data_IF_923788439832
#
_entry.id   IF_923788439832
#
_cell.length_a   1.000
_cell.length_b   1.000
_cell.length_c   1.000
_cell.angle_alpha   90.00
_cell.angle_beta   90.00
_cell.angle_gamma   90.00
#
_symmetry.space_group_name_H-M   'P 1'
#
loop_
_entity.id
_entity.type
_entity.pdbx_description
1 polymer ?
#
# COMPACT_ATOMS: atom_id res chain seq x y z
N UNK A 1 -19.77 8.06 25.00
CA UNK A 1 -19.66 7.11 25.87
C UNK A 1 -18.63 6.71 25.43
N UNK A 2 -17.26 6.61 25.45
CA UNK A 2 -16.39 6.16 25.14
C UNK A 2 -16.20 4.27 25.33
N UNK A 3 -16.04 3.88 24.16
CA UNK A 3 -15.76 2.20 23.87
C UNK A 3 -14.74 1.47 24.53
N UNK A 4 -15.03 0.63 25.49
CA UNK A 4 -13.95 0.11 26.55
C UNK A 4 -12.91 -1.00 26.00
N UNK A 5 -13.51 -0.91 25.09
CA UNK A 5 -12.35 -2.11 23.75
C UNK A 5 -11.36 -1.40 23.31
N UNK A 6 -11.46 -0.14 22.74
CA UNK A 6 -10.05 0.59 22.93
C UNK A 6 -9.23 0.81 23.81
N UNK A 7 -9.33 1.10 25.11
CA UNK A 7 -8.20 0.51 26.14
C UNK A 7 -8.10 -0.72 26.61
N UNK A 8 -9.15 -1.31 26.44
CA UNK A 8 -8.96 -2.95 26.44
C UNK A 8 -7.53 -3.47 25.70
N UNK A 9 -7.90 -3.31 24.47
CA UNK A 9 -6.85 -3.83 23.20
C UNK A 9 -5.73 -3.14 23.22
N UNK A 10 -5.05 -1.66 23.62
CA UNK A 10 -4.35 -1.15 24.09
C UNK A 10 -3.34 -1.69 25.48
N UNK A 11 -4.34 -2.35 26.39
CA UNK A 11 -3.33 -3.03 27.52
C UNK A 11 -3.42 -4.75 27.34
N UNK A 12 -3.78 -4.80 26.40
CA UNK A 12 -3.75 -6.43 26.04
C UNK A 12 -2.45 -7.17 25.20
N UNK A 13 -2.25 -7.68 26.31
CA UNK A 13 -0.38 -8.33 25.25
C UNK A 13 -0.78 -9.13 24.21
N UNK A 14 0.06 -9.20 23.33
CA UNK A 14 0.11 -10.09 22.14
C UNK A 14 -1.50 -10.32 21.60
N UNK A 15 -2.67 -8.81 21.73
CA UNK A 15 -4.16 -9.02 21.20
C UNK A 15 -4.93 -10.52 21.45
N UNK A 16 -4.33 -11.31 22.82
CA UNK A 16 -5.21 -12.33 22.79
C UNK A 16 -5.21 -12.41 24.54
N UNK A 17 -6.60 -13.02 25.03
CA UNK A 17 -6.88 -13.19 26.31
C UNK A 17 -7.86 -14.69 26.13
N UNK A 18 -7.81 -14.85 27.60
CA UNK A 18 -9.11 -15.85 27.95
C UNK A 18 -10.11 -15.43 27.40
N UNK A 19 -11.15 -16.23 27.21
CA UNK A 19 -12.89 -15.53 27.16
C UNK A 19 -13.26 -15.33 28.58
N UNK A 20 -12.51 -15.77 29.87
CA UNK A 20 -12.92 -15.06 31.25
C UNK A 20 -12.33 -13.14 31.26
N UNK A 21 -11.31 -12.88 30.61
CA UNK A 21 -10.86 -11.76 30.44
C UNK A 21 -11.36 -10.91 29.58
N UNK A 22 -11.55 -11.65 28.22
CA UNK A 22 -12.61 -10.66 27.46
C UNK A 22 -14.09 -10.64 28.36
N UNK A 23 -14.56 -11.61 28.83
CA UNK A 23 -16.14 -11.28 29.11
C UNK A 23 -16.00 -10.39 30.80
N UNK A 24 -14.80 -10.22 31.51
CA UNK A 24 -14.70 -9.47 32.35
C UNK A 24 -14.19 -7.93 31.91
N UNK A 25 -13.64 -8.01 31.04
CA UNK A 25 -13.28 -6.34 30.48
C UNK A 25 -14.11 -5.42 30.09
N UNK A 26 -14.97 -6.43 29.51
CA UNK A 26 -15.79 -5.48 28.13
C UNK A 26 -17.92 -6.25 28.95
N UNK A 27 -17.93 -6.32 30.36
CA UNK A 27 -18.46 -6.67 30.87
C UNK A 27 -19.63 -5.40 30.80
N UNK A 28 -20.96 -5.31 30.60
CA UNK A 28 -21.66 -4.34 30.70
C UNK A 28 -21.60 -3.40 28.63
N UNK A 29 -20.42 -3.95 28.13
CA UNK A 29 -20.66 -3.15 26.90
C UNK A 29 -21.65 -4.05 26.17
N UNK A 30 -22.89 -3.54 26.02
CA UNK A 30 -23.72 -4.11 24.86
C UNK A 30 -23.43 -4.33 23.71
N UNK A 31 -22.46 -3.86 23.07
CA UNK A 31 -21.84 -4.61 21.81
C UNK A 31 -20.68 -5.33 22.09
N UNK A 32 -20.47 -5.86 22.97
CA UNK A 32 -19.37 -6.87 22.95
C UNK A 32 -19.95 -8.23 22.31
N UNK A 33 -20.85 -8.88 22.63
CA UNK A 33 -21.61 -10.08 21.96
C UNK A 33 -21.49 -9.97 20.57
N UNK A 34 -21.52 -8.78 19.57
CA UNK A 34 -21.26 -8.62 18.93
C UNK A 34 -19.70 -8.34 17.60
N UNK A 35 -19.13 -7.71 19.11
CA UNK A 35 -17.62 -7.39 18.70
C UNK A 35 -16.87 -9.03 18.52
N UNK A 36 -17.42 -9.87 19.63
CA UNK A 36 -16.86 -11.06 20.43
C UNK A 36 -16.79 -12.15 18.88
N UNK A 37 -18.15 -12.11 18.11
CA UNK A 37 -18.54 -13.16 17.37
C UNK A 37 -17.89 -12.53 15.70
N UNK A 38 -17.34 -10.96 15.37
CA UNK A 38 -17.34 -11.16 14.30
C UNK A 38 -15.54 -10.77 14.63
N UNK A 39 -15.20 -10.13 15.33
CA UNK A 39 -13.55 -9.39 15.55
C UNK A 39 -12.54 -10.76 16.48
N UNK A 40 -13.36 -11.48 17.07
CA UNK A 40 -12.03 -12.47 18.18
C UNK A 40 -12.54 -13.94 17.27
N UNK A 41 -11.01 -14.63 17.78
CA UNK A 41 -11.00 -15.91 16.60
C UNK A 41 -10.58 -16.96 17.95
N UNK A 42 -11.74 -18.01 17.78
CA UNK A 42 -10.89 -19.08 18.86
C UNK A 42 -9.20 -19.47 18.96
N UNK A 43 -8.33 -19.68 19.48
CA UNK A 43 -7.54 -20.09 19.33
C UNK A 43 -7.11 -22.29 19.77
N UNK A 44 -6.32 -22.64 19.37
CA UNK A 44 -5.92 -23.48 19.78
C UNK A 44 -5.57 -23.84 21.45
N UNK A 45 -5.36 -23.07 22.37
CA UNK A 45 -4.89 -22.61 23.32
C UNK A 45 -5.84 -22.67 24.53
N UNK A 46 -5.29 -22.84 25.68
CA UNK A 46 -6.02 -22.82 27.03
C UNK A 46 -5.59 -21.78 27.46
N UNK A 47 -5.98 -20.95 28.92
CA UNK A 47 -5.25 -20.32 29.66
C UNK A 47 -4.92 -20.97 30.88
N UNK A 48 -4.06 -21.04 31.00
CA UNK A 48 -3.39 -21.52 32.31
C UNK A 48 -3.42 -20.74 33.69
N UNK A 49 -4.20 -19.27 33.06
CA UNK A 49 -3.78 -18.00 33.98
C UNK A 49 -5.08 -17.15 33.95
N UNK A 50 -5.82 -16.25 34.46
CA UNK A 50 -6.76 -15.27 33.80
C UNK A 50 -6.29 -13.78 34.78
N UNK A 51 -6.90 -12.70 34.08
CA UNK A 51 -6.99 -11.65 35.16
C UNK A 51 -7.86 -12.11 36.44
N UNK A 52 -6.86 -10.94 37.40
CA UNK A 52 -7.34 -11.09 38.74
C UNK A 52 -9.21 -9.76 38.75
N UNK A 53 -10.23 -10.77 38.79
CA UNK A 53 -11.56 -10.04 39.02
C UNK A 53 -11.72 -8.93 40.42
N UNK A 54 -10.21 -8.60 41.17
CA UNK A 54 -10.63 -8.54 42.03
C UNK A 54 -10.05 -7.08 42.24
N UNK A 55 -10.63 -5.90 42.85
CA UNK A 55 -9.92 -5.23 43.51
C UNK A 55 -8.72 -5.48 44.90
N UNK A 56 -7.56 -6.79 44.00
CA UNK A 56 -6.50 -6.94 45.26
C UNK A 56 -5.50 -5.88 44.70
N UNK A 57 -4.86 -5.68 45.53
CA UNK A 57 -3.99 -4.00 45.32
C UNK A 57 -2.46 -5.06 44.48
N UNK A 58 -2.45 -5.93 44.31
CA UNK A 58 -1.51 -7.09 43.71
C UNK A 58 -1.31 -7.18 42.20
N UNK A 59 -2.86 -7.06 41.92
CA UNK A 59 -3.55 -7.14 40.37
C UNK A 59 -2.77 -8.35 39.66
N UNK A 60 -2.50 -9.51 40.81
CA UNK A 60 -1.54 -10.65 40.11
C UNK A 60 -2.69 -11.91 39.06
N UNK A 61 -2.19 -12.08 38.15
CA UNK A 61 -3.09 -12.96 37.70
C UNK A 61 -3.03 -14.46 38.65
N UNK A 62 -4.36 -15.14 38.28
CA UNK A 62 -5.04 -16.37 38.97
C UNK A 62 -4.35 -17.48 38.38
N UNK A 63 -4.18 -18.42 38.76
CA UNK A 63 -3.93 -19.81 38.34
C UNK A 63 -5.52 -20.90 38.15
N UNK A 64 -5.07 -20.94 36.62
CA UNK A 64 -6.34 -21.62 36.24
C UNK A 64 -6.11 -23.32 36.96
N UNK A 65 -7.02 -23.87 37.91
CA UNK A 65 -6.93 -24.62 38.45
C UNK A 65 -7.83 -26.11 38.03
N UNK A 66 -7.82 -27.29 37.10
CA UNK A 66 -8.58 -28.09 36.84
C UNK A 66 -9.02 -29.43 37.42
N UNK A 67 -9.87 -29.55 38.41
CA UNK A 67 -10.17 -30.63 39.18
C UNK A 67 -10.92 -31.69 38.20
N UNK A 68 -11.73 -31.59 37.36
CA UNK A 68 -12.37 -32.05 36.35
C UNK A 68 -13.19 -31.38 35.34
N UNK A 69 -13.70 -32.55 34.34
CA UNK A 69 -14.37 -31.35 32.94
C UNK A 69 -15.53 -30.09 33.66
N UNK A 70 -15.79 -30.46 34.57
CA UNK A 70 -17.28 -29.83 35.14
C UNK A 70 -16.83 -28.72 36.36
N UNK A 71 -15.16 -29.11 36.77
CA UNK A 71 -15.06 -28.20 38.19
C UNK A 71 -13.53 -27.66 37.83
N UNK A 72 -13.58 -26.64 37.45
CA UNK A 72 -12.44 -25.49 36.95
C UNK A 72 -12.55 -24.18 38.08
N UNK A 73 -11.50 -24.02 38.16
CA UNK A 73 -11.44 -22.36 39.15
C UNK A 73 -10.08 -21.83 38.72
N UNK A 74 -10.44 -20.53 38.70
CA UNK A 74 -9.12 -19.35 39.44
C UNK A 74 -8.84 -19.15 40.64
N UNK A 75 -7.56 -19.06 40.92
CA UNK A 75 -7.09 -19.25 42.16
C UNK A 75 -5.86 -18.07 42.71
N UNK A 76 -6.50 -17.41 43.68
CA UNK A 76 -5.29 -16.68 43.75
C UNK A 76 -3.89 -17.22 44.42
N UNK A 77 -2.77 -16.84 44.27
CA UNK A 77 -1.61 -17.50 44.82
C UNK A 77 -1.26 -16.98 45.66
N UNK A 78 -1.37 -15.33 45.63
CA UNK A 78 -1.30 -14.70 46.88
C UNK A 78 -2.62 -15.05 48.50
N UNK A 79 -3.41 -15.82 48.07
CA UNK A 79 -4.56 -15.92 48.56
C UNK A 79 -5.51 -14.69 49.47
N UNK A 80 -5.01 -13.46 49.05
CA UNK A 80 -5.80 -12.24 49.23
C UNK A 80 -7.39 -12.11 48.93
N UNK A 81 -7.89 -13.21 47.97
CA UNK A 81 -9.43 -13.53 47.54
C UNK A 81 -9.86 -15.05 47.68
N UNK A 82 -11.16 -15.62 47.74
CA UNK A 82 -11.48 -17.11 47.38
C UNK A 82 -11.24 -16.99 45.68
N UNK A 83 -11.38 -18.73 45.68
CA UNK A 83 -11.08 -19.24 44.03
C UNK A 83 -12.14 -18.78 43.62
N UNK A 84 -12.52 -18.36 42.38
CA UNK A 84 -13.69 -17.96 41.23
C UNK A 84 -13.47 -19.17 40.18
N UNK A 85 -14.80 -19.72 40.59
CA UNK A 85 -15.20 -21.02 39.60
C UNK A 85 -15.34 -20.13 37.90
N UNK A 86 -14.85 -21.20 37.37
CA UNK A 86 -14.70 -20.99 35.12
C UNK A 86 -15.57 -22.30 35.34
N UNK A 87 -16.41 -21.81 33.72
CA UNK A 87 -16.67 -23.24 32.73
C UNK A 87 -16.14 -23.27 31.87
N UNK A 88 -15.39 -24.53 31.16
CA UNK A 88 -14.49 -24.63 30.40
C UNK A 88 -13.99 -23.65 29.12
N UNK A 89 -15.22 -23.38 28.72
CA UNK A 89 -15.79 -22.07 27.53
C UNK A 89 -14.66 -21.08 27.86
N UNK A 90 -14.40 -20.56 29.74
CA UNK A 90 -13.88 -19.74 29.80
C UNK A 90 -12.45 -19.93 29.82
N UNK A 91 -11.95 -20.87 29.59
CA UNK A 91 -10.71 -20.90 29.46
C UNK A 91 -10.06 -21.00 28.08
N UNK A 92 -10.69 -20.89 26.94
CA UNK A 92 -10.70 -20.25 25.76
C UNK A 92 -9.75 -19.50 25.62
N UNK A 93 -8.33 -19.35 25.02
CA UNK A 93 -7.81 -18.13 24.35
C UNK A 93 -8.58 -17.83 22.74
N UNK A 94 -8.91 -16.63 22.69
CA UNK A 94 -9.17 -15.74 21.75
C UNK A 94 -8.12 -14.84 21.05
N UNK A 95 -8.05 -14.72 20.37
CA UNK A 95 -7.23 -13.51 19.73
C UNK A 95 -8.43 -12.50 18.86
N UNK A 96 -7.73 -11.18 18.78
CA UNK A 96 -8.17 -10.46 17.54
C UNK A 96 -7.57 -10.88 16.58
N UNK A 97 -9.30 -10.83 15.55
CA UNK A 97 -8.59 -10.90 14.24
C UNK A 97 -8.48 -9.02 13.29
N UNK A 98 -6.96 -9.05 13.44
CA UNK A 98 -6.67 -8.03 13.20
C UNK A 98 -6.73 -7.58 11.99
N UNK A 99 -6.50 -7.98 10.61
CA UNK A 99 -7.49 -7.69 9.27
C UNK A 99 -9.25 -7.59 9.15
N UNK A 100 -9.84 -7.69 10.42
CA UNK A 100 -11.31 -7.84 10.16
C UNK A 100 -11.61 -5.96 10.72
N UNK A 101 -10.76 -5.73 12.05
CA UNK A 101 -10.33 -4.61 12.70
C UNK A 101 -9.99 -3.80 11.62
N UNK A 102 -9.03 -3.52 11.10
CA UNK A 102 -8.43 -2.94 10.31
C UNK A 102 -9.04 -2.54 9.03
N UNK A 103 -9.82 -3.72 8.36
CA UNK A 103 -10.93 -3.52 7.32
C UNK A 103 -12.40 -2.56 8.00
N UNK A 104 -12.34 -2.62 9.14
CA UNK A 104 -13.44 -1.93 9.88
C UNK A 104 -13.18 -0.31 10.07
N UNK A 105 -11.81 -0.47 10.85
CA UNK A 105 -11.23 0.95 10.72
C UNK A 105 -11.15 1.77 10.00
N UNK A 106 -10.45 1.04 8.74
CA UNK A 106 -10.75 1.75 7.22
C UNK A 106 -11.93 2.39 6.18
N UNK A 107 -13.02 1.48 6.11
CA UNK A 107 -14.42 1.58 5.99
C UNK A 107 -15.05 2.78 7.10
N UNK A 108 -15.24 2.82 7.86
CA UNK A 108 -15.42 3.83 8.92
C UNK A 108 -14.65 5.03 8.43
N UNK A 109 -13.30 5.29 8.77
CA UNK A 109 -12.55 6.32 8.84
C UNK A 109 -12.35 6.86 6.85
N UNK A 110 -13.49 6.50 5.89
CA UNK A 110 -13.01 6.69 4.56
C UNK A 110 -11.71 6.77 3.90
N UNK A 111 -10.48 5.47 4.59
CA UNK A 111 -9.35 5.17 4.19
C UNK A 111 -9.82 3.91 3.08
N UNK A 112 -8.88 4.52 2.21
CA UNK A 112 -8.46 3.67 0.62
C UNK A 112 -7.71 2.24 1.53
N UNK A 113 -8.42 0.79 1.87
CA UNK A 113 -7.54 0.18 2.57
C UNK A 113 -6.60 -0.61 1.31
N UNK A 114 -5.80 -0.73 2.00
CA UNK A 114 -4.20 -1.44 1.42
C UNK A 114 -3.42 -2.25 2.47
N UNK A 115 -3.57 -2.62 3.45
CA UNK A 115 -3.43 -3.49 4.28
C UNK A 115 -1.56 -3.82 4.27
N UNK A 116 -0.63 -3.21 4.80
CA UNK A 116 0.82 -4.24 4.83
C UNK A 116 0.78 -4.03 6.10
N UNK A 117 1.68 -4.88 7.09
CA UNK A 117 2.68 -5.58 8.07
C UNK A 117 3.65 -4.60 7.98
N UNK A 118 4.05 -3.72 8.97
CA UNK A 118 5.38 -3.05 9.06
C UNK A 118 6.68 -3.82 9.52
N UNK A 119 7.57 -4.81 8.96
CA UNK A 119 8.34 -6.31 9.52
C UNK A 119 8.92 -5.69 11.08
N UNK A 120 9.74 -4.42 11.18
CA UNK A 120 10.71 -4.37 12.37
C UNK A 120 9.49 -3.74 13.11
N UNK A 121 8.43 -3.40 13.04
CA UNK A 121 7.52 -2.96 14.28
C UNK A 121 5.99 -4.05 14.66
N UNK A 122 6.29 -4.26 15.86
CA UNK A 122 5.14 -5.10 16.66
C UNK A 122 4.31 -4.47 16.47
N UNK A 123 3.05 -4.81 16.12
CA UNK A 123 1.67 -4.87 15.94
C UNK A 123 1.09 -3.53 15.01
N UNK A 124 1.94 -3.37 14.42
CA UNK A 124 1.73 -1.99 13.62
C UNK A 124 1.75 -2.09 11.98
N UNK A 125 0.68 -1.76 11.20
CA UNK A 125 0.34 -2.12 10.02
C UNK A 125 0.25 -0.66 9.37
N UNK A 126 1.03 -0.41 7.76
CA UNK A 126 0.17 0.59 6.72
C UNK A 126 -1.13 -0.34 6.39
N UNK A 127 -2.28 1.17 6.60
CA UNK A 127 -3.73 0.48 6.39
C UNK A 127 -3.86 1.01 5.02
N UNK A 128 -3.44 1.86 4.57
CA UNK A 128 -3.78 2.17 3.34
C UNK A 128 -3.38 4.06 3.15
N UNK A 129 -4.58 4.24 2.13
CA UNK A 129 -4.42 6.02 1.79
C UNK A 129 -5.82 6.79 2.36
N UNK A 130 -5.63 8.01 2.81
CA UNK A 130 -6.15 8.76 3.35
C UNK A 130 -6.32 9.99 2.18
N UNK A 131 -7.58 10.47 1.95
CA UNK A 131 -7.57 11.68 0.64
C UNK A 131 -8.41 12.71 1.08
N UNK A 132 -8.57 13.66 1.51
CA UNK A 132 -9.19 14.62 2.37
C UNK A 132 -9.53 15.61 1.35
N UNK A 133 -9.05 16.20 0.24
CA UNK A 133 -9.22 16.39 -0.87
C UNK A 133 -8.20 16.10 -2.32
N UNK A 134 -8.54 16.93 -3.59
CA UNK A 134 -7.98 16.55 -4.42
C UNK A 134 -6.52 16.58 -4.78
N UNK A 135 -5.97 15.60 -4.85
CA UNK A 135 -4.36 15.84 -5.25
C UNK A 135 -3.59 15.33 -3.73
N UNK A 136 -4.32 15.00 -2.69
CA UNK A 136 -3.30 15.05 -1.42
C UNK A 136 -3.22 13.64 -0.80
N UNK A 137 -2.58 13.09 -0.34
CA UNK A 137 -2.87 11.48 0.35
C UNK A 137 -2.00 11.78 1.32
N UNK A 138 -2.62 11.24 2.49
CA UNK A 138 -1.81 10.76 3.33
C UNK A 138 -1.61 8.95 3.57
N UNK A 139 -0.41 8.59 3.69
CA UNK A 139 -0.64 7.45 4.42
C UNK A 139 -1.10 6.99 5.92
N UNK A 140 -1.63 6.16 6.00
CA UNK A 140 -2.50 6.02 7.49
C UNK A 140 -1.64 4.36 8.14
N UNK A 141 -1.03 4.98 9.14
CA UNK A 141 -0.73 3.67 9.96
C UNK A 141 -1.86 3.50 11.17
N UNK A 142 -1.31 2.33 11.51
CA UNK A 142 -2.66 1.78 12.78
C UNK A 142 -0.97 1.13 13.90
N UNK A 143 -0.92 1.64 15.03
CA UNK A 143 -0.35 0.55 15.86
C UNK A 143 -1.42 0.39 16.65
N UNK A 144 -1.07 -0.92 17.43
CA UNK A 144 -1.42 -1.51 19.12
C UNK A 144 -0.61 -1.57 19.81
N UNK A 145 0.13 -0.51 20.29
CA UNK A 145 1.71 -0.57 21.03
C UNK A 145 1.27 -1.15 22.92
N UNK A 146 1.83 -2.08 23.19
CA UNK A 146 1.85 -2.19 24.59
C UNK A 146 2.47 -1.42 26.06
N UNK A 147 3.44 -0.98 25.45
CA UNK A 147 4.33 0.15 26.22
C UNK A 147 4.69 1.23 25.69
N UNK A 148 5.16 2.29 26.18
CA UNK A 148 5.30 3.91 25.95
C UNK A 148 6.42 3.86 24.85
N UNK A 149 7.52 2.41 25.61
CA UNK A 149 8.44 2.58 24.07
C UNK A 149 8.63 2.00 22.94
N UNK A 150 7.50 1.12 22.81
CA UNK A 150 6.81 0.43 20.96
C UNK A 150 6.34 1.75 20.74
N UNK A 151 5.42 2.52 21.62
CA UNK A 151 5.01 3.95 20.49
C UNK A 151 5.58 4.50 20.66
N UNK A 152 7.26 5.02 21.13
CA UNK A 152 7.86 5.95 20.71
C UNK A 152 8.45 5.33 19.75
N UNK A 153 9.64 3.66 19.42
CA UNK A 153 10.22 3.39 18.57
C UNK A 153 9.35 3.22 17.26
N UNK A 154 7.97 3.58 16.91
CA UNK A 154 6.66 3.51 15.94
C UNK A 154 6.85 4.69 15.66
N UNK A 155 6.82 5.73 16.50
CA UNK A 155 6.80 6.79 16.03
C UNK A 155 8.38 7.52 15.21
N UNK A 156 9.09 7.03 15.55
CA UNK A 156 10.48 6.57 14.89
C UNK A 156 11.38 6.07 13.81
N UNK A 157 10.35 5.32 13.59
CA UNK A 157 10.58 4.43 12.31
C UNK A 157 10.13 5.09 11.70
N UNK A 158 8.68 5.37 11.33
CA UNK A 158 7.83 5.85 10.75
C UNK A 158 7.91 7.37 10.46
N UNK A 159 8.68 8.03 10.99
CA UNK A 159 8.81 9.75 10.92
C UNK A 159 10.38 9.31 9.77
N UNK A 160 11.36 8.17 10.07
CA UNK A 160 12.05 7.93 9.16
C UNK A 160 12.01 7.51 7.61
N UNK A 161 11.15 6.67 7.74
CA UNK A 161 10.41 5.74 6.26
C UNK A 161 9.86 7.19 5.48
N UNK A 162 8.85 7.92 6.55
CA UNK A 162 8.29 8.39 5.67
C UNK A 162 8.67 10.26 5.52
N UNK A 163 8.89 10.48 3.89
CA UNK A 163 9.63 12.13 3.97
C UNK A 163 8.46 12.99 4.41
N UNK A 164 7.33 12.39 4.04
CA UNK A 164 5.73 13.08 3.65
C UNK A 164 4.91 12.76 5.39
N UNK A 165 4.24 13.62 5.33
CA UNK A 165 2.78 13.47 6.75
C UNK A 165 2.67 12.18 6.30
N UNK A 166 1.94 11.69 7.29
CA UNK A 166 1.25 10.64 7.85
C UNK A 166 0.51 10.52 8.34
N UNK A 167 -0.38 10.04 9.13
CA UNK A 167 -1.37 9.57 9.84
C UNK A 167 -1.12 8.39 10.75
N UNK A 168 -0.99 8.68 11.70
CA UNK A 168 -0.69 7.58 13.16
C UNK A 168 -1.99 6.91 13.69
N UNK A 169 -2.83 6.10 13.74
CA UNK A 169 -3.52 5.83 14.62
C UNK A 169 -3.25 4.51 15.61
N UNK A 170 -3.88 5.22 17.11
CA UNK A 170 -3.55 4.04 17.86
C UNK A 170 -4.98 3.95 18.87
N UNK A 171 -5.17 2.99 19.55
CA UNK A 171 -6.97 2.66 20.14
C UNK A 171 -6.62 4.15 21.46
N UNK A 172 -5.97 4.76 21.84
CA UNK A 172 -5.78 5.76 22.91
C UNK A 172 -5.08 6.40 22.56
N UNK A 173 -4.61 7.87 23.36
CA UNK A 173 -3.62 8.73 24.00
C UNK A 173 -2.57 8.39 24.77
N UNK A 174 -3.06 7.42 25.44
CA UNK A 174 -2.04 6.87 26.76
C UNK A 174 -0.70 6.68 26.71
N UNK A 175 -0.53 6.24 25.72
CA UNK A 175 1.15 5.36 25.40
C UNK A 175 1.74 6.31 24.38
N UNK A 176 1.21 7.83 24.20
CA UNK A 176 1.64 8.87 23.51
C UNK A 176 2.75 9.13 24.26
N UNK A 177 3.59 9.59 24.25
CA UNK A 177 4.55 10.40 25.01
C UNK A 177 5.29 11.66 23.95
N UNK A 178 5.17 13.15 25.07
CA UNK A 178 5.55 13.92 24.60
C UNK A 178 6.87 14.23 23.99
N UNK A 179 7.82 13.24 24.06
CA UNK A 179 8.69 12.61 22.89
C UNK A 179 8.58 12.56 21.35
N UNK A 180 7.96 11.26 21.75
CA UNK A 180 6.77 11.04 20.22
C UNK A 180 5.70 12.17 19.78
N UNK A 181 5.04 12.78 20.83
CA UNK A 181 4.62 14.00 19.78
C UNK A 181 5.23 14.66 19.37
N UNK A 182 6.58 14.99 19.98
CA UNK A 182 7.18 16.55 19.06
C UNK A 182 7.68 15.80 17.75
N UNK A 183 8.56 14.43 17.80
CA UNK A 183 8.40 14.24 16.34
C UNK A 183 7.88 14.14 15.47
N UNK A 184 6.58 13.35 15.97
CA UNK A 184 5.38 13.97 15.18
C UNK A 184 5.13 15.14 14.27
N UNK A 185 5.32 15.85 15.12
CA UNK A 185 5.36 17.50 15.00
C UNK A 185 6.09 17.79 14.04
N UNK A 186 7.19 17.30 14.00
CA UNK A 186 8.47 17.18 13.05
C UNK A 186 8.13 17.21 12.04
N UNK A 187 7.41 16.15 11.66
CA UNK A 187 7.34 15.46 10.64
C UNK A 187 5.98 16.34 10.37
N UNK A 188 5.10 17.10 10.46
CA UNK A 188 3.75 17.37 10.55
C UNK A 188 2.48 16.05 10.20
N UNK A 189 3.05 15.03 11.18
CA UNK A 189 2.60 13.88 11.03
C UNK A 189 1.39 14.14 11.90
N UNK A 190 -0.10 13.52 11.72
CA UNK A 190 -1.29 13.97 12.99
C UNK A 190 -1.05 12.03 13.68
N UNK A 191 -1.09 12.70 14.75
CA UNK A 191 -1.85 11.68 15.78
C UNK A 191 -3.58 11.33 16.13
N UNK A 192 -4.02 10.20 15.61
CA UNK A 192 -5.92 10.51 15.95
C UNK A 192 -5.75 9.01 17.14
N UNK A 193 -6.07 9.17 17.84
CA UNK A 193 -7.17 7.86 19.11
C UNK A 193 -8.15 7.54 18.66
N UNK A 194 -8.37 5.98 18.18
CA UNK A 194 -9.70 5.71 17.51
C UNK A 194 -11.11 5.86 18.39
N UNK A 195 -10.28 5.59 19.72
CA UNK A 195 -11.77 5.82 21.37
C UNK A 195 -12.32 7.78 20.78
N UNK A 196 -11.68 8.45 20.15
CA UNK A 196 -12.07 9.88 19.83
C UNK A 196 -12.67 9.68 19.03
N UNK A 197 -12.61 9.20 17.93
CA UNK A 197 -12.90 9.03 15.91
C UNK A 197 -13.96 7.86 16.31
N UNK A 198 -14.05 6.89 16.43
CA UNK A 198 -14.69 5.96 15.81
C UNK A 198 -15.21 4.87 17.09
N UNK A 199 -16.58 4.55 16.99
CA UNK A 199 -17.55 3.71 18.07
C UNK A 199 -17.89 2.86 17.62
N UNK A 200 -18.62 1.72 17.82
CA UNK A 200 -19.10 0.77 17.25
C UNK A 200 -20.87 1.11 17.99
N UNK A 201 -21.65 0.85 16.81
CA UNK A 201 -22.81 0.35 16.77
C UNK A 201 -23.81 -0.24 17.29
N UNK A 202 -25.14 -0.38 17.32
CA UNK A 202 -25.88 -1.53 18.01
C UNK A 202 -25.88 -2.48 16.69
N UNK A 203 -25.28 -2.68 15.57
CA UNK A 203 -25.37 -3.80 14.71
C UNK A 203 -24.07 -4.29 14.41
N UNK A 204 -22.86 -3.76 15.55
CA UNK A 204 -21.90 -4.11 15.72
C UNK A 204 -20.81 -4.00 14.58
N UNK A 205 -21.22 -2.42 13.78
CA UNK A 205 -20.49 -2.03 12.94
C UNK A 205 -19.49 -0.87 13.33
N UNK A 206 -18.20 -0.62 12.75
CA UNK A 206 -17.53 0.80 13.47
C UNK A 206 -17.80 1.88 12.68
N UNK A 207 -18.32 2.63 12.72
CA UNK A 207 -18.69 4.22 12.51
C UNK A 207 -18.02 5.28 13.35
N UNK A 208 -17.62 6.74 12.45
CA UNK A 208 -17.17 7.68 12.79
C UNK A 208 -18.34 8.64 14.18
N UNK A 209 -17.38 8.57 15.10
CA UNK A 209 -18.36 9.61 16.12
C UNK A 209 -18.36 11.13 15.42
N UNK A 210 -17.76 11.48 14.78
CA UNK A 210 -18.29 12.99 14.55
C UNK A 210 -18.63 12.82 12.78
N UNK A 211 -19.50 13.90 12.31
CA UNK A 211 -19.98 14.02 10.39
C UNK A 211 -18.76 14.19 9.83
N UNK A 212 -18.19 15.04 10.40
CA UNK A 212 -16.77 15.49 9.11
C UNK A 212 -15.98 14.94 9.43
N UNK A 213 -15.04 14.75 8.72
CA UNK A 213 -13.75 14.11 8.96
C UNK A 213 -12.71 14.17 9.75
N UNK A 214 -12.56 13.88 10.92
CA UNK A 214 -11.40 14.35 11.44
C UNK A 214 -10.33 14.65 10.87
N UNK A 215 -9.99 14.46 9.62
CA UNK A 215 -8.68 14.84 8.64
C UNK A 215 -9.05 16.25 8.27
N UNK A 216 -10.61 16.51 7.96
CA UNK A 216 -10.45 18.04 7.39
C UNK A 216 -10.79 19.07 8.07
N UNK A 217 -10.80 18.36 9.62
CA UNK A 217 -10.73 19.41 10.83
C UNK A 217 -9.37 19.68 11.02
N UNK A 218 -8.76 18.39 10.82
CA UNK A 218 -7.32 18.47 11.36
C UNK A 218 -6.15 18.87 10.22
N UNK A 219 -6.36 18.64 9.10
CA UNK A 219 -6.27 19.23 7.84
C UNK A 219 -7.60 20.07 7.12
N UNK A 220 -7.89 21.05 7.78
CA UNK A 220 -8.11 22.16 7.09
C UNK A 220 -7.40 22.64 5.54
N UNK A 221 -7.89 22.64 4.89
CA UNK A 221 -7.41 23.01 3.45
C UNK A 221 -6.02 23.67 3.29
N UNK A 222 -5.65 24.19 4.49
CA UNK A 222 -4.47 25.31 5.20
C UNK A 222 -3.01 24.59 5.76
N UNK A 223 -3.24 23.61 5.94
CA UNK A 223 -2.06 22.80 7.60
C UNK A 223 -1.37 22.14 6.97
N UNK A 224 -1.35 21.51 5.55
CA UNK A 224 0.10 21.53 5.59
C UNK A 224 0.05 22.73 4.33
N UNK A 225 1.16 23.62 5.17
CA UNK A 225 2.02 23.98 4.26
C UNK A 225 3.11 23.34 3.66
N UNK A 226 2.42 23.57 2.33
CA UNK A 226 3.41 24.12 1.73
C UNK A 226 4.67 24.16 1.52
N UNK A 227 5.64 23.75 1.07
CA UNK A 227 6.81 24.39 1.26
C UNK A 227 6.13 26.03 0.64
N UNK A 228 6.83 27.23 1.56
CA UNK A 228 6.01 28.51 1.17
C UNK A 228 6.31 28.95 0.02
N UNK A 229 6.80 28.21 -0.78
CA UNK A 229 6.59 28.37 -2.24
C UNK A 229 5.59 28.21 -2.63
N UNK A 230 4.73 29.28 -3.23
CA UNK A 230 3.45 28.87 -3.95
C UNK A 230 3.68 27.89 -4.95
N UNK A 231 2.32 27.01 -5.27
CA UNK A 231 2.26 25.79 -5.61
C UNK A 231 2.70 26.53 -7.46
N UNK A 232 3.88 25.36 -7.78
CA UNK A 232 4.49 26.11 -9.07
C UNK A 232 3.39 26.73 -10.38
N UNK A 233 3.75 27.72 -10.62
CA UNK A 233 2.48 27.79 -11.60
C UNK A 233 2.60 26.54 -12.73
N UNK A 234 3.14 26.17 -13.04
CA UNK A 234 3.02 24.77 -14.13
C UNK A 234 3.22 23.33 -13.45
N UNK A 235 2.45 22.58 -13.09
CA UNK A 235 2.47 20.95 -12.22
C UNK A 235 2.12 20.11 -13.53
N UNK A 236 2.54 19.43 -14.01
CA UNK A 236 2.16 17.77 -14.81
C UNK A 236 2.69 16.45 -13.86
N UNK A 237 2.34 15.98 -13.07
CA UNK A 237 2.71 15.37 -12.49
C UNK A 237 1.70 13.90 -11.95
N UNK A 238 1.66 12.81 -11.49
CA UNK A 238 1.14 11.71 -11.22
C UNK A 238 1.11 11.85 -9.87
N UNK A 239 0.00 11.63 -9.44
CA UNK A 239 -0.84 11.80 -8.23
C UNK A 239 -1.48 10.58 -7.58
N UNK A 240 -0.97 9.66 -7.16
CA UNK A 240 -2.03 8.06 -7.05
C UNK A 240 -2.16 7.68 -8.73
N UNK A 241 -3.84 7.72 -8.84
CA UNK A 241 -4.10 6.89 -9.61
C UNK A 241 -4.55 7.67 -10.80
N UNK A 242 -4.33 9.19 -10.24
CA UNK A 242 -4.66 10.15 -11.71
C UNK A 242 -3.49 11.60 -11.50
N UNK A 243 -3.64 12.51 -12.69
CA UNK A 243 -3.07 13.15 -12.70
C UNK A 243 -3.42 14.44 -12.48
N UNK A 244 -2.59 15.25 -11.73
CA UNK A 244 -2.58 16.51 -11.23
C UNK A 244 -1.63 17.78 -12.12
N UNK A 245 -2.65 18.45 -13.24
CA UNK A 245 -2.64 19.75 -13.99
C UNK A 245 -2.55 20.67 -13.22
N UNK A 246 -1.72 21.64 -13.94
CA UNK A 246 -2.13 23.18 -13.57
C UNK A 246 -1.11 23.77 -14.73
N UNK A 247 -1.56 24.86 -15.23
CA UNK A 247 -0.84 25.92 -15.87
C UNK A 247 -1.21 27.33 -15.85
N UNK A 248 -0.03 27.98 -15.74
CA UNK A 248 0.04 29.10 -15.94
C UNK A 248 -0.76 30.21 -14.40
N UNK A 249 -0.41 28.95 -13.66
CA UNK A 249 -1.07 29.29 -12.27
C UNK A 249 -2.30 29.33 -12.34
N UNK A 250 -3.54 28.45 -13.28
CA UNK A 250 -4.56 28.55 -13.37
C UNK A 250 -5.49 27.92 -12.37
N UNK A 251 -6.33 27.30 -12.45
CA UNK A 251 -7.00 25.82 -11.58
C UNK A 251 -6.12 24.61 -11.41
N UNK A 252 -5.84 23.96 -10.50
CA UNK A 252 -5.28 22.38 -10.20
C UNK A 252 -6.28 21.20 -11.08
N UNK A 253 -6.97 20.75 -11.92
CA UNK A 253 -6.97 19.84 -12.52
C UNK A 253 -6.75 18.21 -12.67
N UNK A 254 -7.76 17.46 -11.55
CA UNK A 254 -7.49 16.09 -11.55
C UNK A 254 -7.65 16.06 -13.28
N UNK A 255 -6.68 14.84 -13.46
CA UNK A 255 -7.28 14.34 -15.06
C UNK A 255 -6.80 12.49 -15.42
N UNK A 256 -7.23 11.90 -15.84
CA UNK A 256 -7.76 10.88 -15.91
C UNK A 256 -6.34 9.65 -16.47
N UNK A 257 -6.01 8.98 -15.90
CA UNK A 257 -4.61 7.81 -16.71
C UNK A 257 -4.98 7.38 -18.00
N UNK A 258 -4.00 8.16 -18.76
CA UNK A 258 -3.96 7.59 -20.13
C UNK A 258 -1.98 7.69 -20.33
N UNK A 259 -2.35 6.65 -21.67
CA UNK A 259 -0.89 6.84 -22.37
C UNK A 259 -0.21 7.96 -22.92
N UNK A 260 -0.94 8.44 -23.52
CA UNK A 260 -0.79 9.69 -23.67
C UNK A 260 0.03 11.23 -23.05
N UNK A 261 -0.93 10.78 -21.66
CA UNK A 261 0.22 12.17 -20.13
C UNK A 261 1.15 11.39 -19.66
N UNK A 262 1.53 10.11 -19.77
CA UNK A 262 2.37 9.52 -19.78
C UNK A 262 3.85 9.52 -20.57
N UNK A 263 3.55 9.72 -21.66
CA UNK A 263 4.23 10.41 -22.93
C UNK A 263 4.56 11.97 -22.70
N UNK A 264 3.65 12.73 -21.88
CA UNK A 264 3.53 13.84 -22.43
C UNK A 264 4.46 14.09 -20.72
N UNK A 265 4.53 13.58 -19.92
CA UNK A 265 5.73 13.78 -18.85
C UNK A 265 6.69 13.84 -18.66
N UNK A 266 7.23 12.65 -19.31
CA UNK A 266 8.61 12.66 -20.25
C UNK A 266 9.44 13.68 -20.82
N UNK A 267 8.12 14.00 -21.86
CA UNK A 267 8.45 15.10 -22.42
C UNK A 267 8.83 16.65 -21.73
N UNK A 268 7.50 16.83 -21.02
CA UNK A 268 7.39 18.46 -20.25
C UNK A 268 8.40 18.25 -19.21
N UNK A 269 9.43 16.76 -18.37
CA UNK A 269 10.47 17.10 -17.80
C UNK A 269 11.91 17.28 -18.91
N UNK A 270 12.10 17.12 -19.85
CA UNK A 270 12.77 17.55 -20.56
C UNK A 270 12.47 18.70 -21.68
N UNK A 271 12.35 20.11 -21.42
CA UNK A 271 12.24 20.80 -22.25
C UNK A 271 13.05 21.10 -23.50
N UNK A 272 12.73 21.21 -24.40
CA UNK A 272 13.87 21.45 -25.56
C UNK A 272 15.08 20.35 -26.18
N UNK A 273 15.28 19.05 -25.43
CA UNK A 273 15.29 18.13 -25.66
C UNK A 273 14.91 16.97 -26.40
N UNK A 274 15.22 16.40 -27.59
CA UNK A 274 15.09 15.51 -28.40
C UNK A 274 14.73 13.99 -27.73
N UNK A 275 13.36 13.29 -27.98
CA UNK A 275 13.09 12.10 -26.93
C UNK A 275 12.74 11.08 -27.97
N UNK A 276 13.78 10.02 -28.13
CA UNK A 276 13.00 8.80 -29.34
C UNK A 276 11.85 8.50 -28.68
N UNK A 277 10.94 7.99 -29.89
CA UNK A 277 9.71 7.66 -29.92
C UNK A 277 9.41 6.10 -29.37
N UNK A 278 11.04 5.90 -29.36
CA UNK A 278 11.35 4.13 -28.75
C UNK A 278 11.18 4.42 -27.26
N UNK A 279 12.11 5.49 -27.06
CA UNK A 279 11.80 5.78 -25.17
C UNK A 279 10.69 6.02 -24.80
N UNK A 280 10.06 6.94 -25.14
CA UNK A 280 8.29 7.12 -25.19
C UNK A 280 7.31 5.71 -24.95
N UNK A 281 7.77 5.53 -25.95
CA UNK A 281 6.51 4.30 -26.14
C UNK A 281 7.17 2.82 -24.90
N UNK A 282 7.84 3.14 -24.39
CA UNK A 282 8.51 2.17 -23.59
C UNK A 282 8.89 2.43 -21.83
N UNK A 283 8.24 4.50 -22.13
CA UNK A 283 8.41 4.50 -20.79
C UNK A 283 9.72 5.45 -20.11
N UNK A 284 10.97 5.41 -21.08
CA UNK A 284 12.26 5.70 -20.58
C UNK A 284 13.20 5.15 -20.03
N UNK A 285 12.82 3.81 -19.67
CA UNK A 285 13.14 2.95 -19.05
C UNK A 285 14.47 1.94 -19.87
N UNK A 286 14.53 2.15 -21.47
CA UNK A 286 15.36 1.50 -22.34
C UNK A 286 16.79 1.84 -22.08
N UNK A 287 17.44 0.77 -22.00
CA UNK A 287 19.32 1.11 -22.11
C UNK A 287 19.70 0.98 -23.41
N UNK A 288 20.79 1.50 -23.44
CA UNK A 288 21.54 2.74 -24.93
C UNK A 288 21.43 0.89 -26.03
N UNK A 289 22.04 -0.16 -25.75
CA UNK A 289 22.32 -1.56 -26.46
C UNK A 289 20.84 -2.02 -26.35
N UNK A 290 19.87 -2.00 -25.65
CA UNK A 290 18.79 -2.55 -26.10
C UNK A 290 17.91 -1.28 -27.19
N UNK A 291 17.75 0.02 -26.95
CA UNK A 291 18.07 0.55 -28.25
C UNK A 291 18.60 0.38 -29.45
N UNK A 292 19.32 0.30 -29.42
CA UNK A 292 20.26 0.18 -30.91
C UNK A 292 20.08 -0.71 -31.39
N UNK A 293 19.84 -2.48 -30.48
CA UNK A 293 19.43 -3.26 -30.80
C UNK A 293 17.76 -3.33 -31.77
N UNK A 294 16.88 -2.96 -31.29
CA UNK A 294 15.58 -2.08 -31.61
C UNK A 294 15.42 -1.91 -32.79
N UNK A 295 16.04 -0.42 -33.16
CA UNK A 295 16.25 -0.23 -33.99
C UNK A 295 16.82 -0.31 -35.12
N UNK A 296 18.00 -1.94 -35.20
CA UNK A 296 18.40 -1.89 -35.58
C UNK A 296 17.85 -3.48 -36.05
N UNK A 297 16.76 -4.34 -35.23
CA UNK A 297 16.75 -5.53 -35.60
C UNK A 297 15.20 -5.62 -36.21
N UNK A 298 14.08 -4.84 -35.64
CA UNK A 298 13.25 -4.74 -36.48
C UNK A 298 11.83 -5.47 -35.43
N UNK A 299 12.29 -5.94 -34.25
CA UNK A 299 11.64 -6.63 -33.02
C UNK A 299 10.96 -6.10 -32.38
N UNK A 300 9.71 -6.26 -32.02
CA UNK A 300 8.71 -5.61 -30.73
C UNK A 300 9.24 -6.45 -29.71
N UNK A 301 9.15 -4.73 -28.37
CA UNK A 301 9.55 -5.94 -26.94
C UNK A 301 9.09 -6.94 -26.33
N UNK A 302 7.71 -7.07 -26.63
CA UNK A 302 7.05 -8.41 -26.01
C UNK A 302 7.72 -9.99 -26.70
N UNK A 303 8.29 -9.50 -27.80
CA UNK A 303 8.87 -10.67 -28.55
C UNK A 303 10.10 -10.80 -27.76
N UNK A 304 11.17 -10.05 -27.65
CA UNK A 304 12.34 -10.18 -27.54
C UNK A 304 12.32 -10.38 -25.75
N UNK A 305 11.41 -10.10 -24.76
CA UNK A 305 11.83 -10.41 -23.84
C UNK A 305 10.99 -11.94 -23.31
N UNK A 306 10.05 -12.22 -24.04
CA UNK A 306 9.73 -13.80 -23.80
C UNK A 306 10.73 -14.58 -24.94
N UNK A 307 11.33 -14.16 -26.07
CA UNK A 307 12.62 -15.34 -26.50
C UNK A 307 13.95 -15.28 -25.69
N UNK A 308 14.06 -14.08 -25.27
CA UNK A 308 15.64 -14.31 -23.93
C UNK A 308 14.89 -14.89 -23.29
N UNK A 309 13.55 -14.82 -22.17
CA UNK A 309 13.20 -15.92 -21.28
C UNK A 309 13.44 -17.05 -21.79
N UNK A 310 13.18 -17.92 -22.93
CA UNK A 310 12.87 -18.96 -23.17
C UNK A 310 14.08 -19.55 -23.88
N UNK A 311 15.39 -18.57 -24.20
CA UNK A 311 16.73 -18.68 -24.56
C UNK A 311 17.21 -18.94 -23.01
N UNK A 312 17.10 -18.58 -22.30
CA UNK A 312 17.73 -18.52 -21.01
C UNK A 312 17.28 -19.94 -20.37
N UNK A 313 16.27 -20.43 -20.42
CA UNK A 313 15.65 -21.65 -20.00
C UNK A 313 15.87 -22.94 -20.54
N UNK A 314 15.48 -22.59 -22.19
CA UNK A 314 16.62 -23.47 -22.80
C UNK A 314 18.26 -23.58 -22.54
N UNK A 315 18.56 -22.33 -22.09
CA UNK A 315 20.53 -22.85 -21.69
C UNK A 315 20.54 -23.50 -20.22
N UNK A 316 19.69 -23.13 -19.23
CA UNK A 316 19.37 -23.60 -18.03
C UNK A 316 19.37 -25.33 -18.33
N UNK A 317 18.01 -25.70 -19.32
CA UNK A 317 17.97 -27.25 -19.09
C UNK A 317 18.76 -27.63 -20.03
N UNK A 318 19.75 -27.49 -21.27
CA UNK A 318 20.83 -27.52 -21.75
C UNK A 318 21.80 -28.08 -20.51
N UNK A 319 22.23 -26.91 -19.65
CA UNK A 319 23.51 -27.57 -18.24
C UNK A 319 23.02 -28.85 -17.84
N UNK A 320 21.73 -28.52 -16.96
CA UNK A 320 21.02 -29.72 -16.31
C UNK A 320 21.08 -30.79 -16.95
N UNK A 321 20.73 -30.88 -18.44
CA UNK A 321 21.00 -32.70 -18.86
C UNK A 321 22.29 -33.06 -19.00
N UNK A 322 22.93 -31.85 -18.99
CA UNK A 322 24.49 -32.36 -18.83
C UNK A 322 25.19 -33.01 -17.68
N UNK A 323 24.77 -32.17 -16.54
CA UNK A 323 24.97 -32.27 -15.13
C UNK A 323 24.23 -33.78 -14.81
N UNK A 324 22.74 -34.15 -14.98
CA UNK A 324 22.24 -35.23 -15.00
C UNK A 324 22.83 -36.73 -15.89
N UNK A 325 23.48 -36.65 -16.75
CA UNK A 325 23.96 -37.34 -17.39
C UNK A 325 25.14 -38.04 -16.65
N UNK A 326 26.17 -37.10 -15.70
CA UNK A 326 27.24 -36.95 -15.20
C UNK A 326 26.78 -38.23 -13.80
N UNK A 327 25.25 -38.18 -13.39
CA UNK A 327 24.78 -39.03 -12.62
C UNK A 327 23.94 -40.00 -12.56
N UNK A 328 23.96 -40.65 -13.90
CA UNK A 328 22.99 -41.54 -14.32
C UNK A 328 21.81 -41.48 -13.97
N UNK A 329 20.73 -40.39 -13.72
CA UNK A 329 19.69 -40.44 -13.46
C UNK A 329 18.79 -40.53 -14.94
N UNK A 330 18.26 -41.41 -15.55
CA UNK A 330 17.77 -41.57 -16.92
C UNK A 330 15.97 -41.02 -16.30
N UNK A 331 15.63 -41.32 -15.64
CA UNK A 331 14.15 -40.70 -15.60
C UNK A 331 14.39 -39.13 -16.13
N UNK A 332 15.02 -38.44 -14.58
CA UNK A 332 15.09 -37.35 -14.82
C UNK A 332 15.78 -36.49 -16.21
N UNK A 333 16.59 -37.12 -16.96
CA UNK A 333 17.44 -37.10 -18.56
C UNK A 333 15.66 -36.75 -19.77
N UNK A 334 14.56 -38.18 -19.54
CA UNK A 334 13.54 -37.47 -20.23
C UNK A 334 12.95 -36.98 -20.12
N UNK A 335 12.57 -36.10 -18.75
CA UNK A 335 11.84 -35.02 -18.64
C UNK A 335 12.35 -33.57 -18.93
N UNK A 336 13.50 -33.75 -19.02
CA UNK A 336 14.23 -32.74 -19.68
C UNK A 336 14.26 -32.24 -20.87
N UNK A 337 14.27 -33.44 -21.81
CA UNK A 337 14.88 -33.68 -23.16
C UNK A 337 12.79 -32.87 -23.81
N UNK A 338 11.85 -33.85 -23.24
CA UNK A 338 10.74 -33.51 -22.98
C UNK A 338 10.52 -31.69 -23.09
N UNK A 339 10.73 -31.20 -21.70
CA UNK A 339 10.58 -29.79 -21.58
C UNK A 339 11.60 -29.19 -22.15
N UNK A 340 12.70 -29.00 -22.86
CA UNK A 340 13.20 -28.96 -24.06
C UNK A 340 12.57 -28.89 -25.54
N UNK A 341 12.36 -29.80 -25.90
CA UNK A 341 11.39 -29.92 -27.26
C UNK A 341 9.94 -29.14 -27.01
N UNK A 342 9.33 -28.99 -25.79
CA UNK A 342 8.24 -28.51 -25.70
C UNK A 342 8.70 -26.59 -25.59
N UNK A 343 9.56 -26.02 -25.63
CA UNK A 343 10.03 -24.93 -25.52
C UNK A 343 10.77 -24.83 -27.25
N UNK A 344 11.46 -25.31 -27.52
CA UNK A 344 11.72 -25.31 -29.03
C UNK A 344 10.87 -25.50 -29.97
N UNK A 345 10.06 -26.04 -29.65
CA UNK A 345 8.14 -25.49 -30.41
C UNK A 345 7.84 -24.39 -29.88
N UNK A 346 7.99 -23.49 -29.05
CA UNK A 346 7.24 -22.12 -29.00
C UNK A 346 8.23 -21.44 -29.94
N UNK A 347 9.53 -21.54 -30.08
CA UNK A 347 10.70 -20.74 -31.09
C UNK A 347 10.05 -20.84 -32.30
N UNK A 348 10.18 -22.37 -32.23
CA UNK A 348 9.67 -22.32 -34.13
C UNK A 348 7.95 -21.74 -34.61
N UNK A 349 7.01 -21.40 -33.35
CA UNK A 349 5.78 -21.01 -34.16
C UNK A 349 5.98 -19.31 -33.66
N UNK A 350 7.08 -19.36 -33.29
CA UNK A 350 7.43 -17.44 -33.47
C UNK A 350 7.96 -17.54 -34.72
N UNK A 351 8.79 -18.26 -35.29
CA UNK A 351 9.84 -18.06 -36.77
C UNK A 351 9.53 -18.51 -38.04
N UNK A 352 9.06 -18.15 -39.10
CA UNK A 352 8.18 -18.12 -40.42
C UNK A 352 9.07 -19.18 -41.45
N UNK A 353 8.43 -19.74 -42.09
CA UNK A 353 9.49 -20.58 -42.78
C UNK A 353 10.68 -20.01 -43.78
N UNK A 354 11.69 -20.29 -43.45
CA UNK A 354 13.04 -19.91 -43.67
C UNK A 354 13.92 -18.74 -42.97
N UNK A 355 13.20 -18.84 -41.69
CA UNK A 355 14.15 -18.17 -40.81
C UNK A 355 13.98 -16.57 -40.53
N UNK A 356 13.24 -16.38 -41.17
CA UNK A 356 13.14 -14.66 -41.42
C UNK A 356 11.63 -14.59 -40.89
N UNK A 357 11.72 -13.60 -39.47
CA UNK A 357 10.51 -13.24 -38.98
C UNK A 357 9.28 -12.13 -39.84
N UNK A 358 8.02 -12.54 -40.19
CA UNK A 358 6.72 -12.03 -40.82
C UNK A 358 6.85 -10.57 -40.08
N UNK A 359 6.79 -9.53 -40.27
CA UNK A 359 6.94 -7.88 -40.44
C UNK A 359 8.00 -7.17 -39.42
N UNK A 360 8.45 -6.35 -40.41
CA UNK A 360 8.85 -4.96 -40.24
C UNK A 360 9.97 -4.25 -41.41
N UNK A 361 9.67 -3.35 -42.32
CA UNK A 361 10.45 -2.47 -42.57
C UNK A 361 10.72 -1.33 -42.07
N UNK A 362 10.03 -0.84 -41.06
CA UNK A 362 10.05 -0.03 -40.06
C UNK A 362 9.49 -0.25 -38.76
N UNK A 363 10.96 -0.44 -37.88
CA UNK A 363 10.62 -0.63 -36.50
C UNK A 363 9.87 0.42 -35.84
N UNK A 364 10.24 1.68 -36.08
CA UNK A 364 9.51 2.68 -35.93
C UNK A 364 8.00 3.23 -35.99
N UNK A 365 7.74 2.88 -36.78
CA UNK A 365 5.80 3.17 -37.29
C UNK A 365 5.03 2.97 -36.52
N UNK A 366 4.89 1.74 -35.68
CA UNK A 366 4.36 1.54 -34.49
C UNK A 366 4.40 1.71 -33.18
N UNK A 367 5.73 2.58 -32.76
CA UNK A 367 5.41 3.19 -31.62
C UNK A 367 5.22 4.75 -31.86
N UNK A 368 6.24 5.34 -33.18
CA UNK A 368 5.44 6.64 -34.01
C UNK A 368 3.79 6.57 -34.08
N UNK A 369 3.24 5.78 -34.48
CA UNK A 369 1.76 5.45 -34.49
C UNK A 369 1.20 5.99 -33.57
N UNK A 370 1.46 5.14 -32.58
CA UNK A 370 0.39 5.09 -30.71
C UNK A 370 1.19 6.13 -30.57
N UNK A 371 2.59 6.31 -29.83
CA UNK A 371 2.99 7.40 -29.23
C UNK A 371 2.24 9.23 -30.15
N UNK A 372 1.85 9.08 -31.49
CA UNK A 372 1.54 10.49 -31.92
C UNK A 372 -0.51 10.30 -31.71
N UNK A 373 -0.80 8.97 -31.81
CA UNK A 373 -2.26 9.01 -31.43
C UNK A 373 -2.62 9.30 -29.74
N UNK A 374 -1.87 8.68 -29.00
CA UNK A 374 -1.83 8.76 -27.71
C UNK A 374 -2.04 10.13 -27.44
N UNK A 375 -1.08 11.32 -28.24
CA UNK A 375 -0.87 12.26 -27.34
C UNK A 375 -1.89 13.34 -27.99
N UNK A 376 -2.10 13.00 -29.51
CA UNK A 376 -3.13 14.07 -30.18
C UNK A 376 -4.66 13.50 -29.49
N UNK A 377 -5.05 12.59 -28.86
CA UNK A 377 -6.14 12.22 -28.41
C UNK A 377 -6.32 12.99 -26.75
N UNK A 378 -4.99 12.41 -25.71
CA UNK A 378 -4.68 13.54 -24.76
C UNK A 378 -4.92 15.28 -24.83
N UNK A 379 -4.45 15.85 -26.12
CA UNK A 379 -5.00 17.37 -26.38
C UNK A 379 -6.05 17.54 -26.19
N UNK A 380 -6.98 16.16 -27.39
CA UNK A 380 -8.28 16.71 -27.38
C UNK A 380 -9.18 16.52 -25.95
N UNK A 381 -8.67 15.51 -25.05
CA UNK A 381 -9.29 15.14 -23.83
C UNK A 381 -8.95 16.62 -22.99
N UNK A 382 -8.27 16.97 -22.93
CA UNK A 382 -7.55 18.30 -22.03
C UNK A 382 -8.38 19.69 -22.58
N UNK A 383 -8.93 19.22 -24.04
CA UNK A 383 -10.02 20.59 -24.26
C UNK A 383 -11.17 20.21 -23.64
N UNK A 384 -11.65 19.14 -23.89
CA UNK A 384 -12.75 18.37 -23.18
C UNK A 384 -13.15 18.93 -22.12
N UNK A 385 -12.11 18.53 -21.14
CA UNK A 385 -11.70 19.06 -19.80
C UNK A 385 -12.02 20.21 -19.20
N UNK A 386 -11.93 21.52 -20.20
CA UNK A 386 -11.87 22.77 -20.44
C UNK A 386 -10.62 23.43 -19.98
N UNK A 387 -9.47 22.67 -20.15
CA UNK A 387 -8.30 23.24 -19.96
C UNK A 387 -7.41 23.58 -21.40
N UNK A 388 -8.55 24.41 -22.15
CA UNK A 388 -7.85 24.78 -23.63
C UNK A 388 -6.78 25.46 -23.94
N UNK A 389 -6.57 26.62 -22.60
CA UNK A 389 -5.35 27.07 -22.78
C UNK A 389 -4.19 26.05 -22.84
N UNK A 390 -3.97 25.31 -21.96
CA UNK A 390 -2.62 24.24 -21.82
C UNK A 390 -2.92 23.49 -22.95
N UNK A 391 -3.68 23.14 -23.95
CA UNK A 391 -4.09 21.93 -25.02
C UNK A 391 -3.34 22.97 -26.38
N UNK A 392 -3.77 24.07 -26.40
CA UNK A 392 -3.19 25.43 -27.21
C UNK A 392 -1.42 25.36 -27.26
N UNK A 393 -1.08 25.30 -25.94
CA UNK A 393 0.28 25.65 -25.18
C UNK A 393 0.97 24.14 -26.02
N UNK A 394 0.42 23.14 -25.53
CA UNK A 394 1.06 21.69 -26.32
C UNK A 394 0.70 21.90 -27.69
N UNK A 395 0.27 22.04 -28.44
CA UNK A 395 -0.29 22.36 -29.76
C UNK A 395 0.82 22.73 -30.40
N UNK A 396 0.84 24.19 -29.73
CA UNK A 396 2.01 24.50 -30.72
C UNK A 396 3.47 24.70 -30.56
N UNK A 397 3.41 23.87 -29.48
CA UNK A 397 4.95 23.69 -28.54
C UNK A 397 5.14 22.22 -28.95
N UNK A 398 4.68 21.26 -29.44
CA UNK A 398 4.79 19.75 -29.59
C UNK A 398 5.72 19.75 -31.28
N UNK A 399 6.71 18.94 -30.95
CA UNK A 399 7.19 18.23 -32.80
C UNK A 399 7.14 17.09 -32.68
N UNK A 400 6.24 16.50 -33.92
CA UNK A 400 6.36 15.10 -33.65
C UNK A 400 7.21 14.51 -35.06
N UNK A 401 7.57 13.39 -34.75
CA UNK A 401 8.64 12.88 -35.47
C UNK A 401 9.08 11.37 -35.51
N UNK A 402 10.19 11.15 -35.99
CA UNK A 402 10.76 9.82 -35.25
C UNK A 402 11.43 9.94 -33.74
N UNK A 403 11.82 11.59 -33.24
CA UNK A 403 12.37 12.16 -32.11
C UNK A 403 10.84 12.66 -31.87
N UNK A 404 10.64 12.76 -30.68
CA UNK A 404 9.42 13.85 -30.51
C UNK A 404 10.00 15.21 -29.36
N UNK A 405 9.83 16.68 -29.22
CA UNK A 405 10.50 17.65 -28.34
C UNK A 405 9.24 18.91 -27.90
N UNK A 406 8.88 18.94 -27.03
CA UNK A 406 8.58 20.16 -26.21
C UNK A 406 9.48 21.26 -26.23
N UNK A 407 9.08 22.10 -27.27
CA UNK A 407 9.76 23.43 -27.22
C UNK A 407 9.15 24.36 -27.00
N UNK A 408 8.50 25.08 -25.77
CA UNK A 408 7.96 26.27 -25.70
C UNK A 408 8.20 27.41 -25.95
N UNK A 409 7.43 28.57 -26.30
CA UNK A 409 7.83 29.74 -26.80
C UNK A 409 9.04 30.62 -25.73
N UNK A 410 8.22 30.23 -24.75
CA UNK A 410 9.29 30.78 -23.41
C UNK A 410 9.41 29.91 -22.51
N UNK A 411 10.54 30.48 -21.61
CA UNK A 411 10.87 28.91 -20.65
C UNK A 411 9.96 28.69 -19.95
N UNK A 412 9.34 27.64 -19.07
CA UNK A 412 8.49 27.31 -18.27
C UNK A 412 8.67 25.92 -17.85
N UNK A 413 9.21 26.58 -16.31
CA UNK A 413 9.52 25.51 -15.14
C UNK A 413 8.29 24.37 -15.35
N UNK A 414 8.81 22.72 -15.36
CA UNK A 414 7.14 22.23 -15.13
C UNK A 414 7.70 21.13 -13.69
N UNK A 415 6.63 21.11 -12.76
CA UNK A 415 6.79 19.92 -11.54
C UNK A 415 6.39 18.79 -12.27
N UNK A 416 6.96 17.75 -12.59
CA UNK A 416 7.06 16.81 -13.37
C UNK A 416 7.62 14.77 -12.48
N UNK A 417 7.80 15.10 -11.29
CA UNK A 417 8.52 14.16 -10.54
C UNK A 417 6.96 13.62 -9.87
N UNK A 418 6.73 12.08 -9.98
CA UNK A 418 5.78 11.78 -9.54
C UNK A 418 5.49 12.01 -8.08
N UNK A 419 4.49 11.90 -7.45
CA UNK A 419 4.03 12.45 -5.98
C UNK A 419 4.03 11.10 -5.99
N UNK A 420 4.73 9.99 -5.32
CA UNK A 420 4.64 8.60 -4.85
C UNK A 420 4.41 8.94 -3.71
N UNK A 421 3.33 8.45 -3.28
CA UNK A 421 2.52 7.95 -1.64
C UNK A 421 2.88 6.92 -1.12
#
# INVERSE_FOLDING_TARGET
MNDPVWEFLEALPGKSAALFDWDHALSGWDRYPLFRDHFLQLTKNHATAVDCPTDCGLGCPRKVVVHSDSEIVAVCQEKEAGAVPLVRQQTFIYRLKQSAVNKAICRALDIQHREEPIPILSHTWRLGDFLPSTGTVFPVYLTLPEKKDDMTETVRELCLENQNPFVLLAPTRKLLSRSAERLMNQRAALFMALCEEVAFQEGGRLKRIRNESPFRILFPDNHFAASTDPLPANIFRQCGDRWQIRFQGGESVPFERQKGVEYLTLLLAAPGRYISVLDLYHGGTLDEETRKALESSGLEVGDYQAAAEIRNELNRIDQEIESSRECSDLSRLDDLHENREMLLSQVKAMIGPGGKLRHANDPLRKPRDNVSKAVRRTLKNLKDARMTAFAEHLESSLEFGGEMRYQPSESISWETKPVIG
#
